data_IF_657221204594
#
_entry.id   IF_657221204594
#
_cell.length_a   1.000
_cell.length_b   1.000
_cell.length_c   1.000
_cell.angle_alpha   90.00
_cell.angle_beta   90.00
_cell.angle_gamma   90.00
#
_symmetry.space_group_name_H-M   'P 1'
#
loop_
_entity.id
_entity.type
_entity.pdbx_description
1 polymer ?
#
# COMPACT_ATOMS: atom_id res chain seq x y z
N UNK A 1 10.44 24.14 -35.24
CA UNK A 1 9.42 22.85 -34.66
C UNK A 1 10.29 22.08 -33.67
N UNK A 2 10.47 22.78 -32.28
CA UNK A 2 10.91 21.82 -31.54
C UNK A 2 9.65 20.24 -30.88
N UNK A 3 10.22 19.83 -31.69
CA UNK A 3 9.56 18.22 -31.05
C UNK A 3 9.75 18.49 -29.53
N UNK A 4 8.79 18.57 -28.51
CA UNK A 4 8.74 18.21 -27.41
C UNK A 4 9.02 16.80 -26.99
N UNK A 5 10.18 16.60 -26.42
CA UNK A 5 10.71 15.33 -25.98
C UNK A 5 9.75 14.69 -24.92
N UNK A 6 9.25 13.84 -24.95
CA UNK A 6 8.06 13.42 -24.53
C UNK A 6 8.90 12.01 -23.77
N UNK A 7 9.25 12.10 -22.33
CA UNK A 7 9.98 11.01 -21.74
C UNK A 7 8.99 9.65 -22.32
N UNK A 8 9.50 8.12 -22.62
CA UNK A 8 9.14 7.24 -23.29
C UNK A 8 8.59 6.57 -21.85
N UNK A 9 7.44 6.40 -21.85
CA UNK A 9 6.21 5.79 -21.48
C UNK A 9 6.87 4.50 -20.39
N UNK A 10 6.94 4.58 -19.18
CA UNK A 10 7.44 3.56 -18.16
C UNK A 10 6.48 1.92 -18.11
N UNK A 11 7.27 1.43 -18.48
CA UNK A 11 6.94 -0.01 -18.38
C UNK A 11 6.28 -0.54 -17.73
N UNK A 12 5.66 -1.61 -17.78
CA UNK A 12 4.41 -2.11 -16.57
C UNK A 12 5.44 -2.14 -15.43
N UNK A 13 6.53 -2.79 -15.45
CA UNK A 13 7.25 -2.78 -14.15
C UNK A 13 7.58 -1.31 -13.33
N UNK A 14 7.88 -0.56 -13.82
CA UNK A 14 8.25 1.13 -13.63
C UNK A 14 6.90 1.41 -13.14
N UNK A 15 5.37 1.56 -13.95
CA UNK A 15 4.24 1.70 -13.18
C UNK A 15 4.08 0.60 -11.66
N UNK A 16 4.19 -0.28 -11.87
CA UNK A 16 4.15 -1.41 -10.51
C UNK A 16 5.27 -0.93 -9.51
N UNK A 17 6.44 -0.58 -9.55
CA UNK A 17 7.17 -0.40 -8.38
C UNK A 17 7.36 1.26 -8.45
N UNK A 18 6.64 2.08 -9.09
CA UNK A 18 6.79 3.76 -8.66
C UNK A 18 5.25 3.77 -6.67
N UNK A 19 6.85 4.35 -6.12
CA UNK A 19 6.08 5.00 -4.81
C UNK A 19 5.45 3.98 -4.08
N UNK A 20 5.99 2.39 -4.23
CA UNK A 20 5.34 1.01 -3.69
C UNK A 20 5.82 1.15 -2.24
N UNK A 21 7.08 1.72 -1.82
CA UNK A 21 7.40 1.49 -0.54
C UNK A 21 7.41 2.53 0.42
N UNK A 22 7.05 2.55 1.91
CA UNK A 22 6.85 3.67 2.55
C UNK A 22 7.91 2.89 3.39
N UNK A 23 8.49 4.14 4.44
CA UNK A 23 9.43 4.10 5.63
C UNK A 23 8.38 4.06 6.43
N UNK A 24 8.80 2.54 7.28
CA UNK A 24 8.27 1.81 8.50
C UNK A 24 9.51 1.72 9.36
N UNK A 25 10.98 2.17 8.91
CA UNK A 25 11.89 2.26 10.19
C UNK A 25 11.68 2.41 11.80
N UNK A 26 10.55 2.52 11.89
CA UNK A 26 10.33 3.07 13.19
C UNK A 26 10.36 1.49 13.67
N UNK A 27 9.58 0.08 13.35
CA UNK A 27 9.01 -0.56 13.21
C UNK A 27 10.00 -1.91 13.48
N UNK A 28 9.75 -2.99 14.17
CA UNK A 28 10.23 -4.55 13.71
C UNK A 28 10.89 -4.63 12.10
N UNK A 29 11.90 -5.15 11.84
CA UNK A 29 12.88 -5.73 13.15
C UNK A 29 13.87 -4.51 13.09
N UNK A 30 13.81 -3.50 12.27
CA UNK A 30 14.86 -2.54 12.83
C UNK A 30 14.93 -1.62 13.65
N UNK A 31 13.63 -1.38 13.67
CA UNK A 31 13.03 -0.57 15.18
C UNK A 31 13.97 0.68 15.62
N UNK A 32 14.45 1.70 13.95
CA UNK A 32 15.14 2.73 14.62
C UNK A 32 14.52 3.85 15.35
N UNK A 33 15.45 4.74 16.17
CA UNK A 33 15.35 5.40 16.90
C UNK A 33 14.62 6.61 16.03
N UNK A 34 13.90 7.56 16.84
CA UNK A 34 13.16 8.55 15.73
C UNK A 34 14.14 9.07 14.88
N UNK A 35 15.51 9.84 15.62
CA UNK A 35 16.42 10.68 14.67
C UNK A 35 17.33 9.95 13.84
N UNK A 36 17.26 8.55 14.27
CA UNK A 36 18.09 7.91 12.98
C UNK A 36 16.97 7.85 11.49
N UNK A 37 15.76 7.01 12.20
CA UNK A 37 15.15 7.17 10.87
C UNK A 37 14.60 8.19 10.25
N UNK A 38 14.29 9.51 11.18
CA UNK A 38 14.26 10.90 10.21
C UNK A 38 15.45 10.79 9.60
N UNK A 39 16.59 10.81 9.60
CA UNK A 39 17.85 10.71 8.98
C UNK A 39 18.06 10.10 7.61
N UNK A 40 17.11 8.92 7.63
CA UNK A 40 17.13 8.29 6.94
C UNK A 40 16.69 8.82 5.91
N UNK A 41 15.23 8.91 6.23
CA UNK A 41 13.82 9.59 5.60
C UNK A 41 14.11 10.77 4.65
N UNK A 42 14.75 11.97 5.40
CA UNK A 42 15.61 13.17 4.65
C UNK A 42 16.57 12.76 3.73
N UNK A 43 17.58 11.41 3.84
CA UNK A 43 18.32 11.28 2.62
C UNK A 43 17.36 10.45 1.58
N UNK A 44 16.78 9.91 1.93
CA UNK A 44 16.12 9.26 0.87
C UNK A 44 15.04 10.24 -0.09
N UNK A 45 14.53 11.04 0.65
CA UNK A 45 13.67 11.99 -0.03
C UNK A 45 14.93 13.27 -0.65
N UNK A 46 16.01 13.29 -0.49
CA UNK A 46 17.06 13.75 -1.36
C UNK A 46 17.35 12.80 -2.09
N UNK A 47 17.76 11.82 -2.36
CA UNK A 47 17.90 10.86 -2.76
C UNK A 47 16.33 10.82 -4.26
N UNK A 48 15.66 10.32 -3.84
CA UNK A 48 14.11 10.61 -4.32
C UNK A 48 13.73 9.52 -5.46
N UNK A 49 14.46 8.50 -5.25
CA UNK A 49 14.05 6.81 -5.88
C UNK A 49 12.54 6.46 -6.03
N UNK A 50 12.55 6.58 -7.01
CA UNK A 50 11.05 6.37 -8.32
C UNK A 50 10.17 5.19 -7.00
N UNK A 51 10.82 4.47 -6.66
CA UNK A 51 10.15 3.36 -5.52
C UNK A 51 9.66 3.58 -4.25
N UNK A 52 10.27 4.57 -4.25
CA UNK A 52 9.68 5.62 -2.09
C UNK A 52 8.88 5.84 -2.83
N UNK A 53 7.80 6.13 -1.49
CA UNK A 53 6.91 6.88 -1.90
C UNK A 53 6.89 8.16 -1.26
N UNK A 54 7.95 8.40 -0.24
CA UNK A 54 8.25 9.69 0.43
C UNK A 54 7.59 9.81 1.69
N UNK A 55 6.69 8.83 2.51
CA UNK A 55 5.64 8.57 3.33
C UNK A 55 6.74 8.32 4.44
N UNK A 56 6.66 8.85 5.61
CA UNK A 56 6.92 8.30 6.97
C UNK A 56 6.22 7.49 7.88
N UNK A 57 6.10 6.05 8.18
CA UNK A 57 5.11 5.48 9.45
C UNK A 57 5.43 6.09 10.74
N UNK A 58 4.59 6.44 11.29
CA UNK A 58 4.94 6.78 12.42
C UNK A 58 3.51 6.04 13.50
N UNK A 59 3.73 5.23 14.90
CA UNK A 59 2.77 5.22 15.49
C UNK A 59 2.29 6.53 16.33
N UNK A 60 1.12 6.72 16.14
CA UNK A 60 0.32 7.76 17.16
C UNK A 60 1.32 8.36 18.54
N UNK A 61 1.31 6.86 19.05
CA UNK A 61 2.07 7.11 20.45
C UNK A 61 3.08 7.86 20.27
N UNK A 62 3.77 7.82 19.51
CA UNK A 62 5.32 8.61 19.29
C UNK A 62 5.29 9.74 18.56
N UNK A 63 4.01 9.97 18.09
CA UNK A 63 3.74 11.42 17.61
C UNK A 63 4.57 12.62 18.54
N UNK A 64 4.35 13.24 19.34
CA UNK A 64 5.66 14.16 20.83
C UNK A 64 6.81 14.00 20.13
N UNK A 65 7.40 12.70 19.94
CA UNK A 65 8.35 12.75 20.07
C UNK A 65 9.09 12.49 18.34
N UNK A 66 7.92 12.65 17.47
CA UNK A 66 8.31 12.87 16.15
C UNK A 66 8.40 14.01 16.00
N UNK A 67 7.29 15.34 16.34
CA UNK A 67 7.36 16.31 16.49
C UNK A 67 8.59 17.17 17.20
N UNK A 68 9.35 17.13 18.15
CA UNK A 68 10.20 17.43 18.94
C UNK A 68 11.93 17.29 18.58
N UNK A 69 11.77 15.94 17.48
CA UNK A 69 12.56 15.69 16.63
C UNK A 69 12.85 16.64 15.28
N UNK A 70 11.74 16.96 15.05
CA UNK A 70 11.57 17.93 13.49
C UNK A 70 12.29 19.19 14.13
N UNK A 71 12.99 19.78 12.67
CA UNK A 71 13.51 20.99 12.85
C UNK A 71 12.47 22.00 12.04
N UNK A 72 12.38 23.65 12.21
CA UNK A 72 11.24 24.38 11.57
C UNK A 72 11.17 24.40 10.18
N UNK A 73 12.27 24.15 9.08
CA UNK A 73 11.86 23.72 7.93
C UNK A 73 11.55 22.17 7.67
N UNK A 74 11.66 21.71 8.35
CA UNK A 74 11.39 19.95 7.74
C UNK A 74 9.87 20.05 7.76
N UNK A 75 9.23 19.70 6.18
CA UNK A 75 8.02 19.37 5.97
C UNK A 75 8.12 17.70 5.91
N UNK A 76 7.18 17.08 5.92
CA UNK A 76 7.06 15.93 6.03
C UNK A 76 6.10 14.65 5.77
N UNK A 77 5.79 14.07 4.74
CA UNK A 77 4.54 13.15 5.31
C UNK A 77 4.30 12.02 5.70
N UNK A 78 3.30 11.85 6.49
CA UNK A 78 3.27 10.89 7.38
C UNK A 78 2.38 9.84 7.17
N UNK A 79 2.34 8.76 7.14
CA UNK A 79 1.41 7.81 7.62
C UNK A 79 1.14 7.35 8.66
N UNK A 80 -0.01 7.69 9.76
CA UNK A 80 -0.32 7.60 10.90
C UNK A 80 -0.74 5.93 11.50
N UNK A 81 -0.34 5.56 12.02
CA UNK A 81 -0.22 4.20 13.01
C UNK A 81 -1.23 4.26 14.05
N UNK A 82 -2.54 4.09 14.34
CA UNK A 82 -3.40 4.23 15.12
C UNK A 82 -2.89 3.34 16.31
N UNK A 83 -2.38 3.20 17.01
CA UNK A 83 -1.40 2.10 17.76
C UNK A 83 -1.77 2.21 19.12
N UNK A 84 -2.72 3.24 19.54
CA UNK A 84 -3.95 3.51 20.95
C UNK A 84 -5.28 3.57 20.82
N UNK A 85 -5.67 3.11 21.71
CA UNK A 85 -7.12 3.39 21.85
C UNK A 85 -7.45 4.73 21.67
N UNK A 86 -6.89 5.77 22.22
CA UNK A 86 -7.00 7.27 22.58
C UNK A 86 -6.80 7.78 20.93
N UNK A 87 -5.75 6.95 19.75
CA UNK A 87 -5.38 7.68 18.92
C UNK A 87 -6.38 7.08 17.64
N UNK A 88 -7.45 5.96 18.36
CA UNK A 88 -8.72 5.95 17.64
C UNK A 88 -9.54 6.78 17.67
N UNK A 89 -9.76 7.79 18.55
CA UNK A 89 -10.48 8.99 19.20
C UNK A 89 -10.26 10.42 18.97
N UNK A 90 -8.50 10.61 19.24
CA UNK A 90 -7.97 11.10 18.79
C UNK A 90 -6.92 12.01 17.79
N UNK A 91 -6.77 10.81 16.61
CA UNK A 91 -5.86 11.03 15.90
C UNK A 91 -6.35 11.93 14.59
N UNK A 92 -7.50 12.53 14.91
CA UNK A 92 -7.39 13.73 13.85
C UNK A 92 -7.31 15.01 14.96
N UNK A 93 -6.65 15.12 16.08
CA UNK A 93 -6.08 16.38 16.50
C UNK A 93 -4.54 16.48 16.47
N UNK A 94 -4.05 15.61 16.24
CA UNK A 94 -2.76 15.25 16.38
C UNK A 94 -2.19 16.16 14.78
N UNK A 95 -1.70 17.89 15.25
CA UNK A 95 -1.46 18.80 14.29
C UNK A 95 -0.48 19.15 14.75
N UNK A 96 0.57 19.33 13.28
CA UNK A 96 1.50 19.95 13.47
C UNK A 96 2.08 20.78 12.29
N UNK A 97 2.75 21.92 11.79
CA UNK A 97 2.44 22.54 10.51
C UNK A 97 3.56 21.92 9.41
N UNK A 98 4.57 21.21 10.19
CA UNK A 98 5.57 20.94 9.60
C UNK A 98 4.87 18.92 8.63
N UNK A 99 3.64 18.72 9.53
CA UNK A 99 3.46 17.44 9.26
C UNK A 99 2.07 17.40 8.46
N UNK A 100 2.33 16.64 7.25
CA UNK A 100 1.01 16.39 6.61
C UNK A 100 0.66 14.98 7.01
N UNK A 101 -0.29 14.34 7.29
CA UNK A 101 -1.19 13.38 7.69
C UNK A 101 -1.46 12.69 6.23
N UNK A 102 -0.66 11.73 5.70
CA UNK A 102 -1.27 11.30 4.16
C UNK A 102 -2.34 10.34 4.09
N UNK A 103 -2.85 9.38 5.46
CA UNK A 103 -3.58 8.10 5.71
C UNK A 103 -3.06 8.05 6.59
N UNK A 104 -4.25 6.92 7.62
CA UNK A 104 -4.13 6.17 8.63
C UNK A 104 -3.84 5.04 8.78
N UNK A 105 -3.68 4.37 9.56
CA UNK A 105 -3.53 2.76 9.42
C UNK A 105 -4.00 2.05 11.04
N UNK A 106 -5.31 1.35 11.11
CA UNK A 106 -5.19 1.18 12.40
C UNK A 106 -5.90 -0.27 12.32
N UNK A 107 -5.52 -1.07 13.52
CA UNK A 107 -6.60 -2.66 13.65
C UNK A 107 -7.67 -2.45 14.02
N UNK A 108 -9.04 -2.77 13.79
CA UNK A 108 -9.94 -2.98 14.21
C UNK A 108 -11.08 -4.15 14.06
N UNK A 109 -11.82 -4.40 14.94
CA UNK A 109 -12.84 -5.36 14.79
C UNK A 109 -13.91 -5.41 13.88
N UNK A 110 -14.40 -6.27 13.47
CA UNK A 110 -15.39 -6.47 11.98
C UNK A 110 -16.39 -5.28 12.35
N UNK A 111 -16.95 -5.57 13.15
CA UNK A 111 -18.11 -4.68 14.15
C UNK A 111 -17.87 -3.46 13.76
N UNK A 112 -16.25 -2.32 14.17
CA UNK A 112 -16.03 -1.35 13.67
C UNK A 112 -15.94 -0.86 12.64
N UNK A 113 -15.15 -1.79 11.73
CA UNK A 113 -15.22 -1.10 10.06
C UNK A 113 -16.21 -1.22 9.87
N UNK A 114 -17.56 -1.95 10.18
CA UNK A 114 -18.93 -1.94 9.19
C UNK A 114 -19.72 -0.29 9.84
N UNK A 115 -19.22 -0.13 11.22
CA UNK A 115 -19.78 0.96 11.57
C UNK A 115 -19.20 2.62 11.03
N UNK A 116 -17.96 2.19 10.79
CA UNK A 116 -16.88 3.27 10.08
C UNK A 116 -17.35 3.60 8.77
N UNK A 117 -17.51 2.54 8.12
CA UNK A 117 -18.14 2.30 6.54
C UNK A 117 -19.56 2.59 6.24
N UNK A 118 -20.01 2.74 7.13
CA UNK A 118 -21.85 3.14 7.21
C UNK A 118 -21.64 4.90 7.83
N UNK A 119 -20.88 5.04 8.31
CA UNK A 119 -20.49 6.57 8.91
C UNK A 119 -20.10 7.20 7.59
N UNK A 120 -19.06 6.97 6.89
CA UNK A 120 -18.36 7.76 5.73
C UNK A 120 -19.59 7.30 4.63
N UNK A 121 -20.27 6.44 4.28
CA UNK A 121 -20.92 6.55 3.51
C UNK A 121 -22.48 7.23 2.95
N UNK A 122 -22.91 7.17 4.93
CA UNK A 122 -23.59 8.72 4.97
C UNK A 122 -23.11 10.02 4.75
N UNK A 123 -21.68 10.03 5.21
CA UNK A 123 -21.66 11.45 5.00
C UNK A 123 -21.12 11.91 3.55
N UNK A 124 -20.41 11.29 2.65
CA UNK A 124 -20.56 11.20 1.63
C UNK A 124 -21.51 11.12 1.00
N UNK A 125 -23.17 11.12 1.04
CA UNK A 125 -24.45 11.10 0.16
C UNK A 125 -24.70 10.09 -0.50
N UNK A 126 -25.85 10.02 -1.36
CA UNK A 126 -26.47 9.02 -1.60
C UNK A 126 -25.12 9.13 -3.40
N UNK A 127 -24.62 8.10 -3.53
CA UNK A 127 -23.76 7.84 -4.49
C UNK A 127 -24.35 7.94 -5.96
N UNK A 128 -24.01 8.63 -7.02
CA UNK A 128 -24.22 9.21 -8.30
C UNK A 128 -25.23 7.57 -9.01
N UNK A 129 -26.61 7.47 -9.31
CA UNK A 129 -26.93 6.31 -9.93
C UNK A 129 -26.25 6.14 -11.39
N UNK A 130 -25.49 5.57 -11.37
CA UNK A 130 -24.83 5.50 -13.17
C UNK A 130 -25.75 4.65 -13.66
N UNK A 131 -26.95 5.67 -14.24
CA UNK A 131 -27.71 5.10 -15.40
C UNK A 131 -26.75 4.89 -16.94
N UNK A 132 -27.04 3.15 -17.20
CA UNK A 132 -26.59 2.53 -18.01
C UNK A 132 -26.64 3.29 -19.56
N UNK A 133 -25.87 4.23 -19.88
CA UNK A 133 -26.84 5.12 -20.85
C UNK A 133 -25.17 5.15 -22.06
N UNK A 134 -25.42 4.16 -23.30
CA UNK A 134 -24.86 4.43 -24.53
C UNK A 134 -24.58 5.67 -25.33
N UNK A 135 -23.01 6.12 -24.98
CA UNK A 135 -22.49 7.42 -25.90
C UNK A 135 -22.78 9.23 -25.44
N UNK A 136 -21.60 9.69 -24.91
CA UNK A 136 -21.23 10.84 -25.51
C UNK A 136 -20.72 11.98 -24.12
N UNK A 137 -19.59 12.38 -24.54
CA UNK A 137 -18.66 13.46 -23.78
C UNK A 137 -19.50 14.96 -23.04
N UNK A 138 -19.22 14.73 -21.81
CA UNK A 138 -18.37 16.66 -21.89
C UNK A 138 -18.08 15.87 -20.67
N UNK A 139 -16.68 17.05 -20.64
CA UNK A 139 -15.75 17.41 -19.53
C UNK A 139 -15.96 18.17 -18.78
N UNK A 140 -16.68 17.82 -17.83
CA UNK A 140 -17.07 19.10 -16.72
C UNK A 140 -16.19 18.92 -15.36
N UNK A 141 -15.60 19.98 -15.23
CA UNK A 141 -14.95 20.39 -13.73
C UNK A 141 -15.18 19.47 -13.01
N UNK A 142 -14.71 19.18 -12.27
CA UNK A 142 -15.16 18.14 -10.96
C UNK A 142 -15.41 19.20 -9.83
N UNK A 143 -16.64 19.88 -9.63
CA UNK A 143 -17.16 20.51 -8.80
C UNK A 143 -16.61 19.99 -7.52
N UNK A 144 -16.57 20.69 -6.26
CA UNK A 144 -15.86 20.61 -5.50
C UNK A 144 -16.73 19.57 -4.09
N UNK A 145 -16.58 18.32 -4.48
CA UNK A 145 -16.84 17.14 -3.44
C UNK A 145 -16.05 17.97 -2.41
N UNK A 146 -16.46 17.69 -1.03
CA UNK A 146 -15.76 17.75 -0.10
C UNK A 146 -14.71 17.05 -0.26
N UNK A 147 -13.56 17.39 0.14
CA UNK A 147 -12.29 16.73 -0.04
C UNK A 147 -12.42 15.62 1.26
N UNK A 148 -12.38 14.19 0.59
CA UNK A 148 -12.58 13.45 2.02
C UNK A 148 -10.90 13.22 2.75
N UNK A 149 -11.48 13.06 4.07
CA UNK A 149 -9.73 13.05 4.72
C UNK A 149 -9.03 12.04 4.16
N UNK A 150 -7.89 12.18 4.87
CA UNK A 150 -6.48 11.34 4.79
C UNK A 150 -7.37 9.95 4.49
N UNK A 151 -7.44 8.98 3.93
CA UNK A 151 -7.87 7.62 3.70
C UNK A 151 -7.41 6.86 5.28
N UNK A 152 -8.03 5.41 5.26
CA UNK A 152 -8.00 4.73 6.45
C UNK A 152 -7.99 3.32 5.96
N UNK A 153 -6.75 2.78 6.48
CA UNK A 153 -6.42 1.01 6.20
C UNK A 153 -7.21 0.42 7.20
N UNK A 154 -7.87 -0.64 7.14
CA UNK A 154 -8.19 -1.44 8.34
C UNK A 154 -7.31 -3.02 8.07
N UNK A 155 -6.55 -2.87 9.40
CA UNK A 155 -6.35 -4.50 9.44
C UNK A 155 -7.11 -5.31 10.61
N UNK A 156 -7.49 -6.92 9.68
CA UNK A 156 -8.32 -6.94 10.76
C UNK A 156 -8.02 -8.84 10.59
N UNK A 157 -8.81 -9.56 11.16
CA UNK A 157 -8.52 -11.14 10.91
C UNK A 157 -9.25 -11.67 9.83
N UNK A 158 -7.91 -12.74 9.37
CA UNK A 158 -8.26 -13.20 8.18
C UNK A 158 -8.98 -14.00 8.27
N UNK A 159 -9.36 -14.67 6.73
CA UNK A 159 -10.50 -15.45 6.60
C UNK A 159 -11.56 -15.45 6.26
N UNK A 160 -13.21 -16.13 6.85
CA UNK A 160 -14.42 -15.77 6.54
C UNK A 160 -15.24 -14.18 6.74
N UNK A 161 -14.69 -13.52 8.43
CA UNK A 161 -14.74 -12.73 8.21
C UNK A 161 -14.09 -11.72 7.68
N UNK A 162 -12.69 -11.56 7.31
CA UNK A 162 -11.58 -10.59 6.91
C UNK A 162 -12.82 -10.49 5.66
N UNK A 163 -12.93 -11.37 4.79
CA UNK A 163 -13.87 -11.27 3.46
C UNK A 163 -15.34 -10.40 3.54
N UNK A 164 -15.86 -10.51 4.50
CA UNK A 164 -16.87 -9.97 4.98
C UNK A 164 -16.79 -8.66 5.40
N UNK A 165 -15.64 -8.37 6.22
CA UNK A 165 -15.10 -6.99 6.43
C UNK A 165 -14.69 -6.25 5.17
N UNK A 166 -13.86 -6.72 4.17
CA UNK A 166 -13.93 -6.04 2.77
C UNK A 166 -14.66 -5.58 1.95
N UNK A 167 -16.24 -6.89 1.94
CA UNK A 167 -17.15 -6.45 1.11
C UNK A 167 -18.03 -5.55 2.28
N UNK A 168 -17.59 -5.11 3.82
CA UNK A 168 -18.24 -4.05 4.41
C UNK A 168 -17.79 -2.36 3.65
N UNK A 169 -16.11 -2.67 3.52
CA UNK A 169 -15.64 -1.36 3.05
C UNK A 169 -16.27 -0.73 1.66
N UNK A 170 -16.70 -1.53 0.76
CA UNK A 170 -17.04 -1.72 -0.56
C UNK A 170 -18.12 -0.04 -0.38
N UNK A 171 -17.70 0.70 -1.45
CA UNK A 171 -18.28 1.97 -1.78
C UNK A 171 -17.96 3.11 -0.91
N UNK A 172 -17.18 2.83 0.20
CA UNK A 172 -17.07 3.80 1.15
C UNK A 172 -16.30 4.47 0.94
N UNK A 173 -16.04 5.91 0.52
CA UNK A 173 -14.85 6.36 -0.16
C UNK A 173 -13.95 6.76 1.14
N UNK A 174 -12.87 6.74 0.54
CA UNK A 174 -11.26 6.97 1.53
C UNK A 174 -11.15 5.57 2.48
N UNK A 175 -11.65 4.21 2.75
CA UNK A 175 -11.87 3.13 3.16
C UNK A 175 -10.82 2.41 2.00
N UNK A 176 -9.47 1.72 3.32
CA UNK A 176 -9.31 0.61 2.59
C UNK A 176 -9.00 -0.24 3.54
N UNK A 177 -8.50 -1.99 3.27
CA UNK A 177 -7.85 -2.49 3.56
C UNK A 177 -6.21 -3.01 4.15
N UNK A 178 -5.83 -3.54 5.22
CA UNK A 178 -4.80 -3.53 5.49
C UNK A 178 -4.36 -5.37 5.92
N UNK A 179 -3.16 -5.84 5.30
CA UNK A 179 -3.21 -7.18 5.42
C UNK A 179 -1.33 -7.25 5.90
N UNK A 180 -1.15 -7.94 7.25
CA UNK A 180 0.30 -8.99 7.30
C UNK A 180 0.38 -10.03 6.74
N UNK A 181 1.26 -9.66 6.40
CA UNK A 181 2.26 -10.53 5.62
C UNK A 181 3.92 -11.05 6.01
N UNK A 182 3.83 -10.65 7.48
CA UNK A 182 4.89 -11.38 8.43
C UNK A 182 4.73 -11.13 9.93
N UNK A 183 5.72 -11.41 10.60
CA UNK A 183 5.96 -10.86 11.78
C UNK A 183 7.00 -11.58 13.26
N UNK A 184 7.17 -11.96 13.91
CA UNK A 184 7.94 -12.22 15.20
C UNK A 184 7.32 -14.07 15.05
N UNK A 185 6.21 -13.77 15.00
CA UNK A 185 5.54 -15.60 15.10
C UNK A 185 4.92 -16.01 13.78
N UNK A 186 5.21 -17.28 13.53
CA UNK A 186 4.41 -18.34 12.40
C UNK A 186 3.18 -17.66 12.33
N UNK A 187 2.37 -17.15 12.72
CA UNK A 187 1.04 -17.34 13.06
C UNK A 187 0.39 -16.21 12.09
N UNK A 188 1.47 -15.31 12.06
CA UNK A 188 1.67 -13.28 11.71
C UNK A 188 2.16 -13.84 10.21
N UNK A 189 2.43 -14.95 9.54
CA UNK A 189 2.71 -14.98 8.33
C UNK A 189 1.31 -15.71 7.85
N UNK A 190 0.46 -15.31 6.36
CA UNK A 190 -0.29 -15.79 5.74
C UNK A 190 -0.09 -16.72 5.24
N UNK A 191 -1.03 -18.13 5.42
CA UNK A 191 -0.65 -19.23 4.00
C UNK A 191 -1.01 -18.45 2.80
N UNK A 192 -0.73 -19.21 1.63
CA UNK A 192 -0.77 -18.54 0.43
C UNK A 192 -2.64 -18.50 -0.61
N UNK A 193 -3.19 -19.69 0.46
CA UNK A 193 -4.82 -19.63 -0.02
C UNK A 193 -5.79 -18.50 0.84
N UNK A 194 -4.75 -18.17 1.94
CA UNK A 194 -5.67 -16.71 2.96
C UNK A 194 -5.17 -15.34 2.38
N UNK A 195 -3.99 -15.28 1.82
CA UNK A 195 -3.55 -14.01 0.99
C UNK A 195 -4.50 -13.84 -0.45
N UNK A 196 -4.07 -14.92 -1.23
CA UNK A 196 -4.80 -14.92 -2.11
C UNK A 196 -6.26 -14.93 -2.17
N UNK A 197 -7.18 -15.19 -0.88
CA UNK A 197 -8.35 -15.08 -0.79
C UNK A 197 -8.78 -13.36 -0.49
N UNK A 198 -7.86 -12.94 0.14
CA UNK A 198 -7.62 -11.50 0.84
C UNK A 198 -7.55 -10.23 -0.67
N UNK A 199 -6.45 -10.89 -1.60
CA UNK A 199 -6.24 -9.94 -2.42
C UNK A 199 -7.74 -10.21 -3.82
N UNK A 200 -8.32 -11.41 -4.26
CA UNK A 200 -9.28 -11.59 -4.68
C UNK A 200 -10.17 -10.40 -4.21
N UNK A 201 -10.53 -10.96 -2.72
CA UNK A 201 -11.82 -10.12 -2.37
C UNK A 201 -11.35 -8.62 -2.51
N UNK A 202 -10.37 -7.82 -2.45
CA UNK A 202 -10.37 -6.81 -2.57
C UNK A 202 -10.60 -6.35 -4.10
N UNK A 203 -10.47 -7.36 -4.73
CA UNK A 203 -10.06 -6.84 -6.06
C UNK A 203 -11.63 -6.53 -6.87
N UNK A 204 -12.50 -7.78 -6.33
CA UNK A 204 -14.33 -7.87 -5.93
C UNK A 204 -14.89 -6.94 -5.70
N UNK A 205 -14.71 -6.65 -4.86
CA UNK A 205 -15.58 -5.01 -3.98
C UNK A 205 -14.70 -4.07 -4.12
N UNK A 206 -13.40 -3.88 -5.60
CA UNK A 206 -12.56 -2.28 -5.82
C UNK A 206 -12.57 -1.61 -4.43
N UNK A 207 -12.11 -2.58 -2.97
CA UNK A 207 -11.42 -2.12 -2.09
C UNK A 207 -9.76 -2.01 -1.86
N UNK A 208 -9.29 -0.50 -2.05
CA UNK A 208 -7.59 -0.71 -1.99
C UNK A 208 -7.37 -1.51 -1.06
N UNK A 209 -5.98 -1.63 -0.83
CA UNK A 209 -5.41 -2.43 0.09
C UNK A 209 -3.93 -1.85 0.58
N UNK A 210 -3.34 -2.39 1.69
CA UNK A 210 -1.78 -2.19 1.90
C UNK A 210 -1.45 -3.55 2.47
N UNK A 211 -0.39 -3.78 2.16
CA UNK A 211 0.74 -4.71 3.12
C UNK A 211 1.58 -3.85 4.17
N UNK A 212 1.51 -4.79 5.34
CA UNK A 212 2.85 -4.80 6.19
C UNK A 212 3.52 -5.92 6.37
N UNK A 213 4.67 -5.70 7.10
CA UNK A 213 5.57 -6.47 7.46
C UNK A 213 5.87 -7.85 6.12
N UNK A 214 7.18 -8.62 6.81
CA UNK A 214 7.48 -9.45 5.67
C UNK A 214 7.86 -9.60 4.49
N UNK A 215 7.59 -8.56 3.62
CA UNK A 215 7.88 -8.01 2.29
C UNK A 215 9.10 -7.34 2.33
N UNK A 216 10.42 -8.11 2.52
CA UNK A 216 11.88 -7.57 2.53
C UNK A 216 12.51 -7.97 1.46
N UNK A 217 12.09 -9.00 0.63
CA UNK A 217 12.65 -8.97 -0.16
C UNK A 217 11.42 -9.10 -2.11
N UNK A 218 12.04 -9.08 -3.10
CA UNK A 218 11.10 -9.25 -4.09
C UNK A 218 10.31 -10.58 -4.42
N UNK A 219 11.20 -11.66 -4.07
CA UNK A 219 10.76 -12.90 -4.38
C UNK A 219 10.58 -13.51 -3.07
N UNK A 220 9.04 -14.60 -3.11
CA UNK A 220 8.92 -15.49 -2.38
C UNK A 220 10.32 -16.90 -1.70
N UNK A 221 10.78 -16.02 -0.61
CA UNK A 221 11.95 -17.23 -0.24
C UNK A 221 11.82 -17.30 1.26
N UNK A 222 12.12 -18.92 1.85
CA UNK A 222 12.06 -19.09 3.43
C UNK A 222 13.31 -18.58 4.01
N UNK A 223 13.33 -18.06 4.69
CA UNK A 223 14.21 -17.17 5.79
C UNK A 223 15.12 -18.17 6.32
N UNK A 224 16.55 -18.45 5.81
CA UNK A 224 17.54 -19.53 6.64
C UNK A 224 17.86 -19.71 8.00
N UNK A 225 17.19 -18.35 8.80
CA UNK A 225 16.86 -18.33 10.10
C UNK A 225 16.10 -18.47 10.95
N UNK A 226 14.64 -18.23 10.26
CA UNK A 226 13.81 -18.12 11.47
C UNK A 226 13.06 -19.89 10.79
N UNK A 227 13.14 -19.88 9.35
CA UNK A 227 12.18 -20.65 8.68
C UNK A 227 11.35 -20.35 8.31
N UNK A 228 11.06 -19.04 8.95
CA UNK A 228 9.42 -18.64 7.72
C UNK A 228 9.42 -18.57 6.32
N UNK A 229 8.40 -18.73 5.57
CA UNK A 229 8.55 -18.25 4.28
C UNK A 229 7.89 -17.20 3.85
N UNK A 230 8.47 -16.33 3.70
CA UNK A 230 7.89 -14.92 3.06
C UNK A 230 7.77 -14.64 1.57
N UNK A 231 6.39 -14.52 1.83
CA UNK A 231 5.77 -13.91 -0.09
C UNK A 231 7.05 -12.25 -0.08
N UNK A 232 7.37 -11.88 -1.64
CA UNK A 232 7.94 -11.24 -2.06
C UNK A 232 7.14 -10.21 -2.58
N UNK A 233 7.57 -9.15 -2.68
CA UNK A 233 6.61 -7.74 -3.31
C UNK A 233 6.25 -7.71 -4.54
N UNK A 234 7.14 -8.64 -6.01
CA UNK A 234 6.71 -9.07 -6.91
C UNK A 234 5.44 -10.16 -7.03
N UNK A 235 5.69 -11.05 -5.83
CA UNK A 235 4.46 -11.82 -5.85
C UNK A 235 3.56 -11.34 -5.51
N UNK A 236 3.21 -10.59 -5.02
CA UNK A 236 1.80 -9.57 -4.43
C UNK A 236 1.44 -8.72 -5.83
N UNK A 237 2.41 -7.99 -6.51
CA UNK A 237 2.22 -7.02 -7.29
C UNK A 237 1.55 -8.04 -8.46
N UNK A 238 2.24 -9.29 -9.31
CA UNK A 238 1.41 -10.07 -10.23
C UNK A 238 0.13 -10.60 -9.54
N UNK A 239 0.27 -11.28 -7.84
CA UNK A 239 -1.24 -11.72 -7.95
C UNK A 239 -2.40 -10.52 -7.88
N UNK A 240 -2.00 -9.56 -7.39
CA UNK A 240 -2.55 -8.62 -7.90
C UNK A 240 -3.26 -8.05 -9.33
N UNK A 241 -2.47 -8.38 -9.75
CA UNK A 241 -2.53 -8.11 -11.23
C UNK A 241 -3.44 -9.42 -12.19
N UNK A 242 -3.52 -10.31 -11.37
CA UNK A 242 -4.18 -11.39 -12.38
C UNK A 242 -5.49 -11.08 -11.59
N UNK A 243 -5.40 -10.55 -10.27
CA UNK A 243 -7.31 -10.41 -9.63
C UNK A 243 -7.69 -8.95 -10.60
N UNK A 244 -7.13 -8.50 -10.41
CA UNK A 244 -8.12 -7.12 -11.38
C UNK A 244 -8.36 -7.41 -12.91
N UNK A 245 -7.75 -8.51 -13.71
CA UNK A 245 -7.90 -9.11 -15.13
C UNK A 245 -9.01 -9.84 -14.74
N UNK A 246 -9.46 -10.25 -13.35
CA UNK A 246 -10.99 -11.24 -13.05
C UNK A 246 -10.43 -12.62 -12.95
N UNK A 247 -9.16 -12.71 -12.97
CA UNK A 247 -8.88 -14.06 -12.41
C UNK A 247 -9.16 -14.86 -10.96
N UNK A 248 -9.52 -16.23 -11.20
CA UNK A 248 -10.04 -16.59 -9.86
C UNK A 248 -9.33 -16.75 -8.73
N UNK A 249 -8.98 -17.19 -7.92
CA UNK A 249 -8.51 -17.24 -6.51
C UNK A 249 -6.86 -18.26 -7.24
N UNK A 250 -7.09 -19.32 -7.59
CA UNK A 250 -6.45 -20.24 -8.13
C UNK A 250 -5.16 -19.50 -8.89
N UNK A 251 -5.46 -18.66 -9.58
CA UNK A 251 -4.42 -17.91 -10.85
C UNK A 251 -3.54 -16.78 -10.00
N UNK A 252 -4.63 -16.12 -8.70
CA UNK A 252 -4.08 -15.26 -7.74
C UNK A 252 -2.89 -16.46 -6.78
N UNK A 253 -3.31 -17.16 -6.71
CA UNK A 253 -2.45 -18.18 -5.63
C UNK A 253 -1.13 -18.66 -6.32
N UNK A 254 -1.36 -18.86 -7.60
CA UNK A 254 -0.34 -19.34 -8.11
C UNK A 254 0.87 -18.77 -8.71
N UNK A 255 0.45 -17.07 -8.63
CA UNK A 255 1.37 -15.90 -8.69
C UNK A 255 1.87 -15.67 -6.86
N UNK A 256 1.51 -16.17 -5.99
CA UNK A 256 2.03 -15.83 -4.85
C UNK A 256 2.72 -17.26 -4.56
N UNK A 257 2.99 -18.24 -5.28
CA UNK A 257 3.87 -19.30 -5.14
C UNK A 257 5.13 -19.21 -5.88
N UNK A 258 5.47 -18.27 -6.57
CA UNK A 258 6.55 -17.91 -7.88
C UNK A 258 7.65 -17.94 -6.67
N UNK A 259 8.72 -18.69 -6.90
CA UNK A 259 9.69 -18.78 -6.53
C UNK A 259 10.87 -18.55 -7.04
N UNK A 260 10.75 -18.73 -8.63
CA UNK A 260 11.50 -18.26 -9.72
C UNK A 260 12.07 -16.76 -9.92
N UNK A 261 12.81 -16.38 -9.75
CA UNK A 261 12.93 -15.14 -10.10
C UNK A 261 12.86 -14.79 -11.94
N UNK A 262 13.16 -15.50 -12.15
CA UNK A 262 13.20 -15.02 -14.28
C UNK A 262 11.85 -15.51 -14.45
N UNK A 263 11.00 -16.41 -13.89
CA UNK A 263 9.52 -16.51 -14.48
C UNK A 263 8.84 -15.30 -13.70
N UNK A 264 9.28 -14.69 -12.70
CA UNK A 264 8.46 -13.79 -12.01
C UNK A 264 8.78 -12.12 -12.59
N UNK A 265 9.76 -11.86 -12.80
CA UNK A 265 10.66 -10.75 -13.64
C UNK A 265 9.64 -10.72 -15.22
N UNK A 266 9.38 -12.24 -16.14
CA UNK A 266 9.03 -12.11 -17.58
C UNK A 266 7.43 -11.88 -17.00
N UNK A 267 7.08 -12.68 -16.13
CA UNK A 267 5.09 -12.30 -15.79
C UNK A 267 5.16 -10.99 -15.53
N UNK A 268 5.74 -10.50 -15.14
CA UNK A 268 5.47 -8.89 -14.09
C UNK A 268 5.97 -8.14 -15.69
N UNK A 269 6.99 -8.07 -16.34
CA UNK A 269 7.46 -7.81 -17.80
C UNK A 269 6.20 -7.51 -18.75
N UNK A 270 5.69 -8.88 -18.86
CA UNK A 270 4.84 -9.46 -19.96
C UNK A 270 3.37 -8.77 -19.65
N UNK A 271 3.57 -7.80 -18.16
CA UNK A 271 2.14 -7.04 -18.20
C UNK A 271 1.74 -5.50 -19.12
N UNK A 272 0.30 -5.53 -19.39
CA UNK A 272 0.15 -4.00 -20.22
C UNK A 272 0.26 -3.44 -19.40
N UNK A 273 0.21 -1.90 -19.17
CA UNK A 273 0.48 -0.45 -18.60
C UNK A 273 -0.76 -0.67 -18.12
N UNK A 274 -2.25 -1.08 -18.64
CA UNK A 274 -3.58 -0.77 -18.33
C UNK A 274 -3.63 -1.48 -16.94
N UNK A 275 -3.13 -2.69 -16.97
CA UNK A 275 -3.19 -3.53 -16.01
C UNK A 275 -1.87 -2.94 -14.45
N UNK A 276 -1.16 -2.68 -15.08
CA UNK A 276 -0.51 -1.85 -14.03
C UNK A 276 -0.63 -1.12 -13.11
N UNK A 277 -1.20 -0.21 -13.88
CA UNK A 277 -2.52 1.09 -13.23
C UNK A 277 -2.87 0.47 -12.90
N UNK A 278 -4.06 -0.29 -12.88
CA UNK A 278 -5.42 -0.96 -12.49
C UNK A 278 -4.79 -1.65 -11.31
N UNK A 279 -3.69 -2.58 -10.88
CA UNK A 279 -2.97 -3.40 -10.29
C UNK A 279 -2.76 -2.08 -8.75
N UNK A 280 -1.59 -1.41 -9.08
CA UNK A 280 -1.14 0.23 -8.22
C UNK A 280 -2.79 0.72 -7.73
N UNK A 281 -3.39 0.87 -8.48
CA UNK A 281 -5.25 1.39 -7.88
C UNK A 281 -5.91 0.85 -6.57
N UNK A 282 -5.48 -0.80 -6.83
CA UNK A 282 -5.97 -1.52 -6.04
C UNK A 282 -4.76 -2.20 -4.91
N UNK A 283 -3.72 -2.20 -5.06
CA UNK A 283 -2.27 -2.57 -4.24
C UNK A 283 -1.48 -0.94 -4.02
N UNK A 284 -2.30 -0.28 -2.85
CA UNK A 284 -1.25 0.97 -3.02
C UNK A 284 0.16 1.06 -2.25
N UNK A 285 0.54 0.16 -1.48
CA UNK A 285 1.81 -0.18 -1.54
C UNK A 285 2.06 -0.85 0.20
N UNK A 286 3.34 -0.81 0.37
CA UNK A 286 3.40 -1.58 1.77
C UNK A 286 4.44 -0.67 2.74
N UNK A 287 4.83 -1.14 3.60
CA UNK A 287 5.42 -0.43 4.89
C UNK A 287 6.69 -1.68 5.11
N UNK A 288 8.49 -1.02 5.16
CA UNK A 288 9.21 -1.50 4.52
C UNK A 288 10.31 -1.45 6.45
N UNK A 289 10.71 -1.38 6.86
CA UNK A 289 11.41 -1.46 7.71
C UNK A 289 13.38 -0.72 6.94
N UNK A 290 13.09 -1.41 6.01
CA UNK A 290 14.61 -1.27 5.65
C UNK A 290 13.97 -0.14 3.70
N UNK A 291 14.21 1.26 3.64
CA UNK A 291 14.18 1.31 2.33
C UNK A 291 15.31 0.84 1.12
N UNK A 292 16.17 0.45 1.26
CA UNK A 292 17.40 -0.29 0.42
C UNK A 292 17.35 -1.23 -0.25
N UNK A 293 16.69 -2.27 0.73
CA UNK A 293 16.65 -3.39 0.29
C UNK A 293 15.86 -3.70 -0.55
N UNK A 294 14.26 -3.68 -0.68
CA UNK A 294 13.64 -3.77 -1.75
C UNK A 294 13.80 -2.98 -3.18
N UNK A 295 14.91 -1.87 -2.94
CA UNK A 295 15.52 -1.35 -3.51
C UNK A 295 16.35 -1.94 -4.83
N UNK A 296 17.44 -2.58 -3.75
CA UNK A 296 18.41 -3.47 -4.48
C UNK A 296 17.78 -4.48 -4.71
N UNK A 297 17.07 -5.38 -4.79
CA UNK A 297 16.51 -6.37 -4.86
C UNK A 297 15.81 -5.79 -6.76
N UNK A 298 15.01 -4.67 -6.44
CA UNK A 298 14.63 -4.61 -8.09
C UNK A 298 15.57 -4.07 -8.96
N UNK A 299 16.78 -3.62 -8.61
CA UNK A 299 17.57 -3.44 -9.18
C UNK A 299 18.81 -4.90 -9.84
N UNK A 300 18.99 -5.51 -8.69
CA UNK A 300 19.51 -6.77 -9.19
C UNK A 300 18.77 -7.60 -9.98
N UNK A 301 17.35 -7.62 -9.85
CA UNK A 301 16.22 -7.85 -11.23
C UNK A 301 15.95 -7.60 -12.42
N UNK A 302 17.30 -6.49 -12.75
CA UNK A 302 16.83 -4.82 -13.76
C UNK A 302 15.77 -4.40 -14.03
N UNK A 303 14.78 -4.50 -13.16
CA UNK A 303 13.38 -3.86 -12.76
C UNK A 303 13.31 -2.38 -13.48
N UNK A 304 14.37 -2.21 -12.80
CA UNK A 304 14.44 -0.70 -13.34
C UNK A 304 15.62 0.34 -13.90
N UNK A 305 16.01 -0.61 -14.86
CA UNK A 305 16.16 0.01 -16.29
C UNK A 305 15.03 0.74 -17.38
N UNK A 306 15.14 2.47 -17.02
CA UNK A 306 13.63 3.07 -17.75
C UNK A 306 13.17 3.37 -16.54
N UNK A 307 13.23 3.11 -15.09
CA UNK A 307 12.80 4.27 -14.43
C UNK A 307 13.39 5.22 -13.65
N UNK A 308 15.13 5.07 -13.94
CA UNK A 308 15.78 6.45 -13.45
C UNK A 308 15.83 6.86 -14.59
N UNK A 309 15.91 8.44 -14.38
CA UNK A 309 15.97 9.57 -15.25
C UNK A 309 16.95 9.68 -16.29
#
# INVERSE_FOLDING_TARGET
>A
MTETFRPPAPGAAAILLRGLVDDAGLFPPTALPMGRALARHRADRTTAHPMLAGRFLCPVSRWAELCDSLGEADRIDVGLILDTEQGLVDGSRVEDPRVRVTHYETRAPGIDVGKAARYLRTAAGPAPRQRRGFFSRRAERPDRTPAAGPPVYFEFDRGGEGRANIAGLAGAPGLGAKVRCGGADAELFPGPEELSEFIAACAEHGVPFKATAGLHHAVRHTDPTTGFTHFGYLNLLLATAMAVTGDGPNRVRRALVVTDPDELVDRVGGLDEATAARTRELFVGYGSCSTRDPVADAEGLGLLEGVLP
#
